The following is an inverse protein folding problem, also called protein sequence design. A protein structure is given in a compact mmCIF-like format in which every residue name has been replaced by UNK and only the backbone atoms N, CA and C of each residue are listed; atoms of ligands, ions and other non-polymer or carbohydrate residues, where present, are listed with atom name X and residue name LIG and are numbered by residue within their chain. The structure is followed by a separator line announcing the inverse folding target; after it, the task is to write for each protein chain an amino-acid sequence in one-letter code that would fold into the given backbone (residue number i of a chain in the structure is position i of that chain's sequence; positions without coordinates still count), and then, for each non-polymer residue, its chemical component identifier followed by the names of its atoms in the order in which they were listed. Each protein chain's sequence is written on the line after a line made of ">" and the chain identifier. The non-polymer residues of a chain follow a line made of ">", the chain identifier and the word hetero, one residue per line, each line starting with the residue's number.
data_IF_328859473414
#
_entry.id   IF_328859473414
#
_cell.length_a   1.000
_cell.length_b   1.000
_cell.length_c   1.000
_cell.angle_alpha   90.00
_cell.angle_beta   90.00
_cell.angle_gamma   90.00
#
_symmetry.space_group_name_H-M   'P 1'
#
loop_
_entity.id
_entity.type
_entity.pdbx_description
1 polymer ?
#
# COMPACT_ATOMS: atom_id res chain seq x y z
N UNK A 1 -47.21 23.69 16.07
CA UNK A 1 -46.11 24.70 16.34
C UNK A 1 -44.94 23.81 15.62
N UNK A 2 -44.60 24.67 13.94
CA UNK A 2 -43.72 24.57 13.23
C UNK A 2 -42.57 23.30 13.10
N UNK A 3 -42.69 22.49 12.28
CA UNK A 3 -41.68 21.53 11.54
C UNK A 3 -41.17 22.55 10.60
N UNK A 4 -39.61 22.26 10.65
CA UNK A 4 -38.89 22.19 9.66
C UNK A 4 -38.22 20.78 9.07
N UNK A 5 -38.27 20.92 7.47
CA UNK A 5 -37.35 19.88 6.51
C UNK A 5 -36.71 20.99 5.37
N UNK A 6 -35.33 20.91 6.16
CA UNK A 6 -34.74 21.39 4.92
C UNK A 6 -34.40 20.42 3.67
N UNK A 7 -34.93 20.63 2.58
CA UNK A 7 -34.81 20.24 1.18
C UNK A 7 -33.94 21.51 0.14
N UNK A 8 -32.63 21.22 -0.13
CA UNK A 8 -32.32 22.18 -0.90
C UNK A 8 -32.14 21.81 -2.35
N UNK A 9 -32.63 21.53 -3.19
CA UNK A 9 -32.27 21.11 -4.46
C UNK A 9 -31.37 23.00 -5.53
N UNK A 10 -30.32 22.46 -5.79
CA UNK A 10 -29.95 23.56 -7.08
C UNK A 10 -28.95 22.36 -8.21
N UNK A 11 -30.37 22.51 -9.37
CA UNK A 11 -29.20 21.95 -10.61
C UNK A 11 -28.22 22.57 -11.22
N UNK A 12 -27.47 22.29 -11.63
CA UNK A 12 -27.23 22.77 -13.39
C UNK A 12 -26.17 21.86 -14.02
N UNK A 13 -26.61 21.20 -15.09
CA UNK A 13 -25.60 20.49 -16.08
C UNK A 13 -25.23 21.52 -16.84
N UNK A 14 -23.39 21.58 -17.21
CA UNK A 14 -22.62 22.14 -17.70
C UNK A 14 -22.38 21.35 -19.21
N UNK A 15 -23.59 21.62 -20.34
CA UNK A 15 -22.82 21.01 -21.33
C UNK A 15 -21.54 22.42 -22.30
N UNK A 16 -20.57 21.22 -22.08
CA UNK A 16 -19.54 22.67 -23.32
C UNK A 16 -19.23 22.01 -24.70
N UNK A 17 -19.75 22.29 -25.99
CA UNK A 17 -19.79 22.12 -27.07
C UNK A 17 -19.04 22.79 -27.70
N UNK A 18 -17.41 22.88 -27.91
CA UNK A 18 -16.46 23.12 -28.60
C UNK A 18 -16.58 22.65 -29.82
N UNK A 19 -16.66 23.70 -30.33
CA UNK A 19 -17.35 24.18 -32.07
C UNK A 19 -15.61 23.41 -32.73
N UNK A 20 -16.05 22.89 -33.91
CA UNK A 20 -15.00 22.24 -34.87
C UNK A 20 -14.46 23.70 -35.77
N UNK A 21 -13.94 24.29 -35.79
CA UNK A 21 -13.05 24.67 -36.60
C UNK A 21 -12.18 24.17 -37.42
N UNK A 22 -12.46 23.66 -38.91
CA UNK A 22 -11.74 23.85 -39.25
C UNK A 22 -10.89 24.57 -40.42
N UNK A 23 -9.49 24.61 -40.01
CA UNK A 23 -8.55 25.24 -40.81
C UNK A 23 -7.51 23.96 -41.53
N UNK A 24 -8.05 24.82 -42.82
CA UNK A 24 -7.70 24.57 -44.07
C UNK A 24 -5.92 24.95 -44.10
N UNK A 25 -5.18 24.23 -43.57
CA UNK A 25 -4.02 24.43 -43.82
C UNK A 25 -3.05 23.72 -45.03
N UNK A 26 -3.13 24.67 -45.67
CA UNK A 26 -2.62 24.41 -47.69
C UNK A 26 -1.31 23.53 -47.00
N UNK A 27 -1.43 22.31 -47.64
CA UNK A 27 -0.28 21.62 -47.79
C UNK A 27 0.15 21.92 -49.01
N UNK A 28 1.36 22.73 -48.67
CA UNK A 28 2.84 22.69 -49.67
C UNK A 28 3.17 21.55 -49.67
N UNK A 29 3.38 20.93 -50.61
CA UNK A 29 4.43 19.27 -50.59
C UNK A 29 5.39 20.31 -51.11
N UNK A 30 6.49 20.57 -49.75
CA UNK A 30 7.75 20.77 -49.97
C UNK A 30 8.62 19.33 -50.07
N UNK A 31 8.62 18.57 -51.26
CA UNK A 31 9.93 17.74 -51.51
C UNK A 31 10.43 18.19 -50.74
N UNK A 32 11.19 17.32 -49.38
CA UNK A 32 12.54 17.57 -49.01
C UNK A 32 13.07 17.34 -50.02
N UNK A 33 14.18 18.00 -50.51
CA UNK A 33 15.36 18.17 -51.46
C UNK A 33 15.90 16.31 -51.03
N UNK A 34 15.92 15.72 -51.81
CA UNK A 34 16.79 14.85 -52.15
C UNK A 34 18.03 14.73 -51.44
N UNK A 35 18.57 14.66 -50.52
CA UNK A 35 20.36 14.71 -49.73
C UNK A 35 21.07 14.46 -51.09
N UNK A 36 21.47 15.45 -52.03
CA UNK A 36 22.72 15.48 -52.94
C UNK A 36 23.15 14.72 -51.58
N UNK A 37 23.49 13.76 -51.80
CA UNK A 37 25.17 13.16 -51.11
C UNK A 37 26.22 14.21 -51.92
N UNK A 38 26.43 15.23 -50.85
CA UNK A 38 27.76 16.03 -50.94
C UNK A 38 28.43 14.60 -50.21
N UNK A 39 29.08 14.22 -51.73
CA UNK A 39 30.14 13.11 -51.56
C UNK A 39 31.00 13.88 -51.16
N UNK A 40 31.23 13.78 -49.69
CA UNK A 40 32.21 14.14 -48.85
C UNK A 40 33.64 13.81 -49.64
N UNK A 41 34.44 14.47 -50.03
CA UNK A 41 35.90 14.21 -50.55
C UNK A 41 36.81 12.86 -50.11
N UNK A 42 37.30 12.35 -51.17
CA UNK A 42 38.18 11.13 -51.08
C UNK A 42 38.60 11.00 -49.46
N UNK A 43 38.46 11.90 -48.36
CA UNK A 43 38.79 12.05 -47.26
C UNK A 43 38.41 10.73 -46.19
N UNK A 44 39.39 10.51 -45.14
CA UNK A 44 38.91 9.51 -43.89
C UNK A 44 37.69 10.48 -43.26
N UNK A 45 36.75 9.43 -42.46
CA UNK A 45 35.30 10.16 -42.31
C UNK A 45 35.09 9.07 -40.81
N UNK A 46 35.59 9.09 -39.76
CA UNK A 46 35.18 8.45 -38.77
C UNK A 46 33.26 9.20 -38.06
N UNK A 47 32.51 8.33 -37.81
CA UNK A 47 31.24 8.34 -37.75
C UNK A 47 30.79 7.92 -36.89
N UNK A 48 30.35 8.12 -35.40
CA UNK A 48 29.82 7.85 -34.38
C UNK A 48 28.35 7.30 -34.91
N UNK A 49 28.56 5.87 -34.85
CA UNK A 49 27.13 4.63 -35.18
C UNK A 49 26.27 4.87 -33.85
N UNK A 50 26.50 4.22 -33.12
CA UNK A 50 25.65 4.61 -31.49
C UNK A 50 26.71 4.29 -30.43
N UNK A 51 26.10 5.08 -29.29
CA UNK A 51 26.74 5.21 -28.08
C UNK A 51 25.90 4.34 -27.11
N UNK A 52 26.66 3.45 -26.15
CA UNK A 52 26.30 2.43 -25.38
C UNK A 52 26.61 3.07 -23.82
N UNK A 53 25.31 2.57 -23.16
CA UNK A 53 26.05 2.46 -21.35
C UNK A 53 25.67 1.56 -20.80
N UNK A 54 26.47 0.89 -20.16
CA UNK A 54 26.33 -0.20 -19.66
C UNK A 54 26.80 -0.60 -17.98
N UNK A 55 25.80 -0.75 -17.57
CA UNK A 55 26.35 -1.32 -15.98
C UNK A 55 27.25 -2.38 -15.93
N UNK A 56 28.39 -1.95 -14.99
CA UNK A 56 29.59 -3.29 -14.63
C UNK A 56 29.94 -2.88 -13.39
N UNK A 57 28.97 -2.61 -12.40
CA UNK A 57 29.26 -2.42 -10.39
C UNK A 57 29.37 -3.64 -9.99
N UNK A 58 28.56 -4.85 -10.58
CA UNK A 58 29.05 -6.01 -10.08
C UNK A 58 30.27 -6.94 -10.55
N UNK A 59 31.48 -5.93 -11.47
CA UNK A 59 32.54 -6.82 -12.44
C UNK A 59 33.31 -6.01 -11.69
N UNK A 60 34.56 -6.91 -11.64
CA UNK A 60 35.94 -5.85 -11.82
C UNK A 60 37.21 -6.54 -12.70
N UNK A 61 38.25 -5.43 -12.55
CA UNK A 61 39.08 -5.82 -13.05
C UNK A 61 38.71 -6.01 -14.47
N UNK A 62 39.36 -6.73 -15.98
CA UNK A 62 39.00 -6.72 -17.20
C UNK A 62 37.48 -7.55 -17.58
N UNK A 63 36.52 -7.94 -16.41
CA UNK A 63 35.11 -8.02 -16.69
C UNK A 63 34.90 -7.08 -17.03
N UNK A 64 34.70 -5.79 -16.48
CA UNK A 64 33.85 -4.57 -16.72
C UNK A 64 34.33 -4.02 -17.95
N UNK A 65 35.24 -4.67 -18.62
CA UNK A 65 35.27 -4.21 -20.56
C UNK A 65 34.81 -5.35 -21.21
N UNK A 66 34.29 -6.32 -20.88
CA UNK A 66 34.03 -7.31 -21.88
C UNK A 66 32.70 -7.73 -21.35
N UNK A 67 32.09 -7.46 -19.69
CA UNK A 67 30.95 -8.11 -19.49
C UNK A 67 30.44 -6.86 -19.35
N UNK A 68 29.20 -6.98 -18.92
CA UNK A 68 28.20 -5.52 -19.03
C UNK A 68 27.02 -6.15 -19.00
N UNK A 69 25.74 -5.38 -18.44
CA UNK A 69 24.42 -5.45 -18.76
C UNK A 69 24.66 -4.14 -19.59
N UNK A 70 23.72 -3.97 -20.73
CA UNK A 70 23.55 -2.71 -21.70
C UNK A 70 22.15 -2.46 -20.64
N UNK A 71 22.21 -0.75 -20.34
CA UNK A 71 21.49 0.08 -19.91
C UNK A 71 20.43 0.74 -20.55
N UNK A 72 21.05 1.24 -21.76
CA UNK A 72 20.55 1.87 -22.65
C UNK A 72 21.45 2.25 -24.17
N UNK A 73 20.95 2.96 -25.13
CA UNK A 73 21.92 3.08 -26.53
C UNK A 73 21.43 3.76 -27.07
N UNK A 74 21.66 4.84 -27.46
CA UNK A 74 21.66 6.13 -29.24
C UNK A 74 22.39 5.69 -30.61
N UNK A 75 21.73 6.07 -31.20
CA UNK A 75 22.11 5.96 -32.54
C UNK A 75 21.99 7.55 -32.69
N UNK A 76 23.03 7.74 -33.75
CA UNK A 76 22.75 9.17 -34.30
C UNK A 76 21.99 9.31 -34.97
N UNK A 77 21.23 10.44 -35.19
CA UNK A 77 20.18 11.01 -35.89
C UNK A 77 18.66 10.63 -36.02
N UNK A 78 18.77 9.89 -34.59
CA UNK A 78 16.99 9.38 -34.21
C UNK A 78 16.79 10.84 -33.76
N UNK A 79 15.48 10.65 -33.08
CA UNK A 79 14.12 11.66 -32.81
C UNK A 79 15.29 11.85 -31.04
N UNK A 80 15.84 10.64 -30.61
CA UNK A 80 16.36 10.59 -29.30
C UNK A 80 17.32 10.44 -28.68
N UNK A 81 18.15 11.88 -28.53
CA UNK A 81 20.16 11.49 -28.00
C UNK A 81 20.48 11.51 -26.97
N UNK A 82 18.89 10.98 -25.90
CA UNK A 82 19.08 11.14 -24.38
C UNK A 82 19.42 9.96 -24.18
N UNK A 83 20.94 9.48 -23.77
CA UNK A 83 21.22 8.20 -22.50
C UNK A 83 20.62 8.41 -21.28
N UNK A 84 19.04 7.34 -21.09
CA UNK A 84 18.56 7.19 -19.33
C UNK A 84 18.92 6.57 -18.70
N UNK A 85 19.44 6.68 -17.47
CA UNK A 85 19.87 5.79 -16.62
C UNK A 85 19.04 5.88 -15.01
N UNK A 86 18.51 4.71 -14.65
CA UNK A 86 18.15 4.51 -13.60
C UNK A 86 18.30 3.45 -12.68
N UNK A 87 19.02 3.82 -11.81
CA UNK A 87 19.39 2.36 -11.11
C UNK A 87 19.76 2.93 -9.03
N UNK A 88 19.57 1.90 -8.86
CA UNK A 88 19.69 2.12 -7.08
C UNK A 88 21.32 1.52 -6.89
N UNK A 89 21.42 2.51 -5.41
CA UNK A 89 22.50 2.36 -4.43
C UNK A 89 23.90 1.98 -4.66
N UNK A 90 23.57 0.31 -5.08
CA UNK A 90 24.68 -0.65 -5.26
C UNK A 90 25.56 -0.24 -6.98
N UNK A 91 25.13 0.34 -7.71
CA UNK A 91 25.62 0.49 -8.64
C UNK A 91 26.76 2.05 -9.03
N UNK A 92 28.13 1.51 -8.65
CA UNK A 92 28.73 2.32 -8.48
C UNK A 92 30.20 2.77 -9.78
N UNK A 93 29.46 1.69 -10.87
CA UNK A 93 30.44 1.71 -12.03
C UNK A 93 29.48 1.77 -13.32
N UNK A 94 30.09 2.37 -13.71
CA UNK A 94 29.30 2.39 -15.49
C UNK A 94 30.26 2.46 -16.58
N UNK A 95 30.07 1.60 -17.32
CA UNK A 95 30.60 2.16 -19.07
C UNK A 95 30.16 2.57 -20.02
N UNK A 96 31.12 3.07 -20.58
CA UNK A 96 30.08 4.20 -21.56
C UNK A 96 30.85 3.68 -22.94
N UNK A 97 30.40 3.40 -24.21
CA UNK A 97 31.04 2.51 -25.32
C UNK A 97 30.25 3.63 -26.64
N UNK A 98 31.17 3.88 -27.37
CA UNK A 98 31.23 4.90 -28.45
C UNK A 98 31.80 3.82 -30.18
N UNK A 99 30.74 3.00 -30.99
CA UNK A 99 31.00 2.39 -32.16
C UNK A 99 30.91 3.73 -33.13
N UNK A 100 32.36 3.80 -33.58
CA UNK A 100 32.85 4.36 -34.48
C UNK A 100 32.94 3.42 -35.88
N UNK A 101 32.53 4.04 -37.14
CA UNK A 101 32.48 3.62 -38.47
C UNK A 101 33.43 4.34 -39.31
N UNK A 102 34.25 4.88 -39.94
CA UNK A 102 35.01 5.00 -41.20
C UNK A 102 33.73 5.09 -42.36
N UNK A 103 33.15 6.16 -42.66
CA UNK A 103 31.89 5.85 -43.93
C UNK A 103 32.81 7.06 -44.82
N UNK A 104 34.40 7.17 -44.74
CA UNK A 104 35.14 7.95 -46.24
C UNK A 104 35.95 6.79 -46.89
N UNK A 105 35.90 7.42 -47.89
CA UNK A 105 36.83 6.08 -49.08
C UNK A 105 38.21 5.92 -48.77
N UNK A 106 38.99 6.70 -48.04
CA UNK A 106 40.04 6.40 -47.56
C UNK A 106 40.16 5.75 -45.81
N UNK A 107 41.60 5.46 -45.60
CA UNK A 107 41.80 4.82 -44.62
C UNK A 107 42.20 6.24 -43.32
N UNK A 108 41.75 6.29 -41.83
CA UNK A 108 41.54 6.89 -41.11
C UNK A 108 42.96 6.33 -40.04
N UNK A 109 43.90 7.24 -40.32
CA UNK A 109 45.11 6.81 -39.77
C UNK A 109 45.00 7.81 -38.35
N UNK A 110 44.96 7.00 -37.13
CA UNK A 110 45.09 7.74 -35.78
C UNK A 110 46.70 7.78 -36.02
N UNK A 111 47.49 9.16 -35.20
CA UNK A 111 48.48 9.54 -34.90
C UNK A 111 48.37 10.43 -33.59
N UNK A 112 49.78 10.45 -32.77
CA UNK A 112 49.69 11.37 -31.59
C UNK A 112 49.25 12.80 -31.96
N UNK A 113 49.31 13.63 -32.84
CA UNK A 113 48.87 14.88 -33.64
C UNK A 113 47.27 14.83 -33.62
N UNK A 114 46.72 13.68 -33.50
CA UNK A 114 45.13 14.15 -33.93
C UNK A 114 44.48 13.45 -32.19
N UNK A 115 42.88 14.19 -32.98
CA UNK A 115 41.98 14.46 -31.52
C UNK A 115 41.05 13.05 -31.61
N UNK A 116 41.21 12.17 -29.97
CA UNK A 116 39.91 11.59 -30.04
C UNK A 116 39.72 11.73 -28.60
N UNK A 117 38.66 12.84 -28.17
CA UNK A 117 37.84 12.99 -26.89
C UNK A 117 36.55 12.82 -26.85
N UNK A 118 36.04 13.19 -25.32
CA UNK A 118 35.01 13.27 -25.20
C UNK A 118 34.71 14.28 -24.27
N UNK A 119 33.66 15.49 -24.47
CA UNK A 119 33.56 16.31 -23.38
C UNK A 119 32.58 16.43 -23.20
N UNK A 120 32.09 17.63 -21.61
CA UNK A 120 30.77 17.41 -21.73
C UNK A 120 30.80 16.52 -20.33
N UNK A 121 31.61 15.97 -19.57
CA UNK A 121 31.64 15.31 -18.23
C UNK A 121 31.72 16.12 -17.08
N UNK A 122 30.91 15.24 -16.30
CA UNK A 122 31.14 16.19 -15.07
C UNK A 122 32.37 15.34 -14.21
N UNK A 123 33.53 16.30 -14.09
CA UNK A 123 34.67 15.96 -13.67
C UNK A 123 34.44 16.47 -12.14
N UNK A 124 33.25 16.75 -11.30
CA UNK A 124 33.56 16.53 -9.63
C UNK A 124 32.89 15.77 -9.49
N UNK A 125 31.44 15.01 -10.13
CA UNK A 125 30.89 13.72 -9.56
C UNK A 125 31.31 12.87 -10.18
N UNK A 126 31.97 12.60 -11.52
CA UNK A 126 32.28 11.17 -11.67
C UNK A 126 34.03 11.30 -11.91
N UNK A 127 34.09 9.74 -11.23
CA UNK A 127 35.65 9.41 -11.14
C UNK A 127 35.66 8.46 -11.91
N UNK A 128 36.55 8.93 -12.85
CA UNK A 128 37.18 8.23 -14.34
C UNK A 128 38.55 7.29 -13.93
N UNK A 129 38.65 6.09 -14.43
CA UNK A 129 39.74 5.44 -14.16
C UNK A 129 40.07 5.80 -15.79
N UNK A 130 41.15 6.51 -15.87
CA UNK A 130 42.03 7.15 -17.36
C UNK A 130 43.26 6.71 -17.87
N UNK A 131 43.89 5.69 -16.59
CA UNK A 131 45.12 4.52 -16.82
C UNK A 131 44.46 3.63 -17.50
N UNK A 132 43.54 2.95 -16.59
CA UNK A 132 43.19 1.25 -17.13
C UNK A 132 41.56 1.27 -17.26
N UNK A 133 40.97 2.14 -17.10
CA UNK A 133 39.61 2.44 -17.54
C UNK A 133 39.44 2.98 -18.65
N UNK A 134 39.95 3.73 -19.45
CA UNK A 134 39.56 4.13 -20.86
C UNK A 134 40.98 3.70 -22.07
N UNK A 135 39.78 2.87 -23.10
CA UNK A 135 40.45 2.41 -24.32
C UNK A 135 39.47 2.98 -25.41
N UNK A 136 40.64 1.98 -26.59
CA UNK A 136 40.17 2.22 -27.51
C UNK A 136 40.39 0.95 -28.84
N UNK A 137 39.81 0.08 -29.60
CA UNK A 137 39.71 -0.75 -30.40
C UNK A 137 39.57 -0.62 -31.34
N UNK A 138 40.57 -0.69 -32.70
CA UNK A 138 40.17 -0.91 -34.23
C UNK A 138 39.76 -2.24 -34.42
N UNK A 139 38.92 -2.73 -35.55
CA UNK A 139 38.48 -4.02 -35.85
C UNK A 139 39.38 -5.06 -35.95
N UNK A 140 39.86 -6.51 -35.20
CA UNK A 140 40.75 -6.77 -35.08
C UNK A 140 41.96 -6.17 -34.84
N UNK A 141 42.44 -5.15 -34.44
CA UNK A 141 43.20 -4.80 -33.78
C UNK A 141 43.54 -4.93 -32.43
N UNK A 142 44.77 -4.72 -31.91
CA UNK A 142 45.44 -4.95 -30.54
C UNK A 142 44.24 -3.68 -29.51
N UNK A 143 44.15 -3.51 -27.88
CA UNK A 143 43.20 -2.61 -27.51
C UNK A 143 44.64 -1.97 -26.97
N UNK A 144 43.97 -0.65 -27.01
CA UNK A 144 45.23 0.82 -26.73
C UNK A 144 44.70 1.64 -25.40
N UNK A 145 45.11 1.47 -24.48
CA UNK A 145 44.88 2.08 -23.48
C UNK A 145 45.46 3.34 -23.03
N UNK A 146 44.80 4.44 -22.07
CA UNK A 146 45.13 5.23 -21.58
C UNK A 146 44.64 6.47 -22.12
N UNK A 147 44.21 7.43 -21.33
CA UNK A 147 43.38 8.66 -21.71
C UNK A 147 43.61 9.66 -20.25
N UNK A 148 43.85 11.26 -20.75
CA UNK A 148 43.51 11.63 -19.93
C UNK A 148 41.78 12.58 -19.59
N UNK A 149 42.30 13.60 -18.28
CA UNK A 149 40.97 13.68 -18.25
C UNK A 149 41.12 15.35 -17.31
N UNK A 150 40.86 16.25 -18.43
CA UNK A 150 40.98 17.86 -18.09
C UNK A 150 40.02 18.39 -18.27
N UNK A 151 39.44 19.05 -17.37
CA UNK A 151 37.92 20.35 -17.30
C UNK A 151 37.11 19.51 -17.70
N UNK A 152 36.75 18.31 -17.89
CA UNK A 152 35.45 17.86 -18.15
C UNK A 152 35.98 16.98 -19.45
N UNK A 153 36.75 16.83 -20.05
CA UNK A 153 37.27 16.55 -21.47
C UNK A 153 38.12 15.24 -20.92
N UNK A 154 37.60 14.19 -21.45
CA UNK A 154 38.25 12.78 -21.50
C UNK A 154 39.00 12.90 -23.19
N UNK A 155 40.64 12.93 -22.66
CA UNK A 155 41.14 12.50 -24.22
C UNK A 155 42.38 11.33 -24.57
N UNK A 156 41.29 10.05 -25.55
CA UNK A 156 42.24 9.06 -25.01
C UNK A 156 43.49 9.26 -26.03
N UNK A 157 44.60 8.44 -25.50
CA UNK A 157 46.21 8.74 -25.77
C UNK A 157 46.13 7.93 -27.50
N UNK A 158 46.35 8.74 -28.48
CA UNK A 158 46.26 8.61 -29.38
C UNK A 158 47.93 8.16 -30.21
N UNK A 159 48.70 8.26 -29.39
CA UNK A 159 50.08 8.28 -29.29
C UNK A 159 50.44 6.96 -29.51
N UNK A 160 49.84 5.75 -29.34
CA UNK A 160 49.53 4.21 -29.83
C UNK A 160 49.21 4.16 -31.42
N UNK A 161 48.76 4.71 -31.61
CA UNK A 161 48.66 4.94 -33.30
C UNK A 161 47.70 4.05 -34.29
N UNK A 162 47.12 3.93 -35.28
CA UNK A 162 46.55 3.08 -35.99
C UNK A 162 45.82 3.64 -37.31
N UNK A 163 45.32 2.44 -38.28
CA UNK A 163 44.46 2.26 -39.09
C UNK A 163 43.05 1.99 -39.07
N UNK A 164 42.06 2.70 -38.97
CA UNK A 164 40.61 2.23 -39.19
C UNK A 164 40.00 2.40 -41.00
N UNK A 165 40.45 1.43 -41.39
CA UNK A 165 40.25 1.01 -42.63
C UNK A 165 39.12 1.76 -43.33
N UNK A 166 38.80 2.28 -44.49
CA UNK A 166 37.45 2.75 -44.89
C UNK A 166 36.27 1.37 -44.76
N UNK A 167 35.20 1.68 -44.23
CA UNK A 167 34.11 1.12 -43.84
C UNK A 167 34.23 0.32 -42.92
N UNK A 168 35.56 0.21 -42.06
CA UNK A 168 35.87 -0.29 -40.67
C UNK A 168 35.41 -0.24 -39.69
N UNK A 169 35.49 -0.69 -38.16
CA UNK A 169 35.11 -0.18 -37.23
C UNK A 169 36.25 0.24 -35.83
N UNK A 170 36.06 1.30 -35.16
CA UNK A 170 36.33 1.23 -33.74
C UNK A 170 35.33 1.71 -32.75
N UNK A 171 35.68 0.48 -32.05
CA UNK A 171 35.02 1.30 -30.55
C UNK A 171 35.92 1.81 -29.54
N UNK A 172 35.72 3.18 -29.15
CA UNK A 172 36.22 3.59 -28.03
C UNK A 172 35.28 3.74 -26.58
N UNK A 173 35.51 3.67 -25.26
CA UNK A 173 35.06 3.38 -24.27
C UNK A 173 36.04 4.10 -22.91
N UNK A 174 35.32 4.34 -22.33
CA UNK A 174 35.77 4.69 -20.70
C UNK A 174 34.48 3.89 -19.65
N UNK A 175 35.11 3.67 -18.50
CA UNK A 175 34.43 3.51 -17.29
C UNK A 175 34.63 4.45 -16.26
N UNK A 176 33.28 5.10 -15.60
CA UNK A 176 33.23 5.93 -14.97
C UNK A 176 32.24 5.70 -13.42
N UNK A 177 32.84 5.68 -12.36
CA UNK A 177 31.88 6.04 -11.54
C UNK A 177 31.36 7.18 -10.62
N UNK A 178 30.42 7.51 -10.26
CA UNK A 178 29.59 8.71 -9.45
C UNK A 178 28.82 7.83 -8.42
N UNK A 179 28.93 8.95 -7.54
CA UNK A 179 29.10 9.26 -6.41
C UNK A 179 28.10 9.91 -5.40
N UNK A 180 27.18 10.12 -5.94
CA UNK A 180 25.70 10.79 -5.52
C UNK A 180 24.40 11.16 -6.35
N UNK A 181 23.58 10.42 -5.82
CA UNK A 181 22.20 11.08 -6.34
C UNK A 181 22.22 12.37 -7.58
N UNK A 182 22.06 11.96 -8.92
CA UNK A 182 22.45 13.16 -9.96
C UNK A 182 20.89 12.55 -10.56
N UNK A 183 20.58 13.74 -10.53
CA UNK A 183 19.20 13.80 -12.00
C UNK A 183 19.77 15.15 -12.78
N UNK A 184 20.79 14.94 -13.47
CA UNK A 184 21.61 16.00 -14.35
C UNK A 184 21.28 15.49 -16.04
N UNK A 185 21.53 16.66 -16.54
CA UNK A 185 21.08 16.39 -18.12
C UNK A 185 22.84 17.17 -18.92
N UNK A 186 23.79 16.06 -18.95
CA UNK A 186 24.89 16.82 -19.70
C UNK A 186 24.97 16.50 -21.06
N UNK A 187 25.29 17.90 -21.29
CA UNK A 187 25.57 17.84 -23.16
C UNK A 187 26.41 17.28 -22.87
N UNK A 188 27.25 16.38 -23.78
CA UNK A 188 28.32 16.13 -24.45
C UNK A 188 28.76 15.88 -25.65
N UNK A 189 29.92 15.82 -26.31
CA UNK A 189 30.37 16.23 -27.64
C UNK A 189 31.11 14.42 -27.22
N UNK A 190 31.38 14.22 -28.27
CA UNK A 190 32.76 13.37 -28.91
C UNK A 190 33.33 13.80 -30.38
N UNK A 191 34.24 13.99 -30.65
CA UNK A 191 35.04 14.13 -31.68
C UNK A 191 36.01 13.36 -31.86
N UNK A 192 36.65 13.58 -33.27
CA UNK A 192 37.38 12.59 -33.76
C UNK A 192 37.68 12.98 -35.13
N UNK A 193 39.24 13.84 -34.73
CA UNK A 193 40.11 14.57 -36.04
C UNK A 193 41.24 13.68 -36.28
N UNK A 194 41.09 14.09 -37.40
CA UNK A 194 42.89 13.78 -38.27
C UNK A 194 43.05 15.06 -38.72
N UNK A 195 44.39 15.59 -37.94
CA UNK A 195 44.58 16.92 -38.07
C UNK A 195 45.71 17.01 -39.50
N UNK A 196 46.67 15.50 -39.79
CA UNK A 196 47.03 15.86 -41.15
C UNK A 196 45.98 15.84 -42.39
N UNK A 197 44.85 15.37 -42.35
CA UNK A 197 43.31 15.06 -43.58
C UNK A 197 42.65 16.43 -43.31
N UNK A 198 42.49 17.31 -42.27
CA UNK A 198 41.56 18.09 -42.20
C UNK A 198 40.36 18.05 -42.04
N UNK A 199 39.95 16.24 -41.56
CA UNK A 199 38.86 15.45 -41.59
C UNK A 199 38.83 14.61 -40.32
N UNK A 200 36.84 14.54 -40.18
CA UNK A 200 37.00 14.10 -39.17
C UNK A 200 35.23 14.31 -38.97
N UNK A 201 34.88 13.86 -37.77
CA UNK A 201 33.49 14.19 -37.06
C UNK A 201 33.65 14.83 -35.87
N UNK A 202 31.97 15.54 -35.38
CA UNK A 202 31.94 15.72 -34.08
C UNK A 202 30.49 15.25 -34.10
N UNK A 203 29.95 14.45 -32.82
CA UNK A 203 29.34 13.96 -32.36
C UNK A 203 28.32 14.96 -31.30
N UNK A 204 27.17 15.19 -31.33
CA UNK A 204 26.76 16.06 -29.46
C UNK A 204 25.70 14.85 -29.48
N UNK A 205 25.62 14.77 -28.15
CA UNK A 205 24.39 14.33 -27.60
C UNK A 205 23.84 14.35 -26.23
N UNK A 206 22.91 14.29 -25.26
CA UNK A 206 22.92 14.66 -24.25
C UNK A 206 22.62 12.60 -23.28
N UNK A 207 23.47 13.18 -22.39
CA UNK A 207 23.38 11.80 -21.07
C UNK A 207 22.61 12.47 -20.35
N UNK A 208 20.84 11.99 -19.86
CA UNK A 208 20.43 11.86 -18.71
C UNK A 208 21.07 10.90 -17.63
N UNK A 209 21.40 11.34 -16.38
CA UNK A 209 21.85 10.10 -15.66
C UNK A 209 21.23 10.60 -14.32
N UNK A 210 19.85 9.47 -14.22
CA UNK A 210 19.06 9.87 -12.86
C UNK A 210 19.54 8.75 -12.08
N UNK A 211 19.92 8.70 -10.84
CA UNK A 211 20.30 8.45 -9.91
C UNK A 211 19.43 8.48 -8.64
N UNK A 212 18.86 7.72 -8.61
CA UNK A 212 17.82 7.62 -7.34
C UNK A 212 18.27 6.80 -6.30
N UNK A 213 18.11 7.18 -4.89
CA UNK A 213 18.46 6.44 -3.99
C UNK A 213 17.27 5.46 -3.35
N UNK A 214 17.45 4.17 -3.44
CA UNK A 214 16.37 3.76 -2.73
C UNK A 214 16.23 3.88 -1.11
N UNK A 215 14.35 4.45 -1.02
CA UNK A 215 14.57 4.86 0.15
C UNK A 215 14.15 3.93 1.02
N UNK A 216 13.64 3.72 2.73
CA UNK A 216 13.78 2.47 3.73
C UNK A 216 12.40 2.56 4.19
N UNK A 217 11.54 1.89 3.80
CA UNK A 217 10.29 1.49 4.10
C UNK A 217 10.55 1.86 5.84
N UNK A 218 9.68 2.26 6.33
CA UNK A 218 9.20 2.23 8.00
C UNK A 218 7.77 1.86 7.50
N UNK A 219 7.52 0.77 9.04
CA UNK A 219 5.81 0.34 8.33
C UNK A 219 5.26 0.12 10.44
N UNK A 220 4.19 1.09 10.72
CA UNK A 220 3.73 1.11 12.12
C UNK A 220 2.25 0.53 11.73
N UNK A 221 2.00 -0.78 12.88
CA UNK A 221 0.52 -1.11 13.09
C UNK A 221 -0.03 0.32 14.12
N UNK A 222 -1.05 0.76 13.57
CA UNK A 222 -1.47 1.58 14.81
C UNK A 222 -2.16 1.06 16.04
N UNK A 223 -3.65 0.09 14.88
CA UNK A 223 -4.46 -0.54 15.42
C UNK A 223 -4.65 -2.05 14.55
N UNK A 224 -5.00 -2.87 15.42
CA UNK A 224 -5.60 -3.26 16.58
C UNK A 224 -4.80 -3.29 17.57
N UNK A 225 -4.48 -2.33 19.36
CA UNK A 225 -3.68 -2.66 20.38
C UNK A 225 -3.28 -4.04 20.69
N UNK A 226 -2.14 -4.40 20.93
CA UNK A 226 -1.47 -5.30 21.60
C UNK A 226 -3.00 -6.35 22.70
N UNK A 227 -3.10 -7.91 22.20
CA UNK A 227 -4.44 -8.45 23.07
C UNK A 227 -6.09 -7.57 23.11
N UNK A 228 -5.92 -7.50 21.85
CA UNK A 228 -7.62 -7.03 21.52
C UNK A 228 -8.28 -8.06 21.07
N UNK A 229 -9.33 -8.09 21.78
CA UNK A 229 -10.76 -9.33 21.61
C UNK A 229 -11.14 -8.92 20.65
N UNK A 230 -11.31 -10.09 19.33
CA UNK A 230 -12.38 -9.56 18.71
C UNK A 230 -13.49 -10.22 18.43
N UNK A 231 -14.78 -9.34 18.29
CA UNK A 231 -15.80 -9.99 17.92
C UNK A 231 -16.17 -11.32 16.81
N UNK A 232 -16.41 -12.67 16.64
CA UNK A 232 -17.31 -13.76 15.77
C UNK A 232 -17.68 -12.95 14.86
N UNK A 233 -17.67 -12.81 13.73
CA UNK A 233 -18.38 -12.41 12.65
C UNK A 233 -19.24 -11.13 12.52
N UNK A 234 -18.06 -10.32 13.15
CA UNK A 234 -17.94 -8.73 13.21
C UNK A 234 -16.10 -8.16 12.35
N UNK A 235 -17.15 -6.83 11.68
CA UNK A 235 -15.86 -6.22 11.44
C UNK A 235 -14.88 -5.76 12.37
N UNK A 236 -13.75 -5.71 11.96
CA UNK A 236 -12.49 -4.71 12.97
C UNK A 236 -11.69 -3.99 11.99
N UNK A 237 -10.75 -2.75 12.13
CA UNK A 237 -10.00 -1.93 11.94
C UNK A 237 -8.21 -2.35 11.68
N UNK A 238 -7.99 -2.95 10.33
CA UNK A 238 -6.44 -2.53 10.42
C UNK A 238 -6.07 -1.57 9.76
N UNK A 239 -5.54 -0.54 11.06
CA UNK A 239 -5.02 0.58 10.70
C UNK A 239 -3.43 0.89 10.62
N UNK A 240 -2.74 1.13 9.56
CA UNK A 240 -1.45 0.95 9.28
C UNK A 240 -0.87 2.22 8.80
N UNK A 241 0.37 2.70 8.91
CA UNK A 241 1.28 4.09 8.46
C UNK A 241 2.41 3.37 7.86
N UNK A 242 2.63 3.58 6.65
CA UNK A 242 3.88 3.44 5.64
C UNK A 242 4.79 4.60 5.57
N UNK A 243 6.00 4.58 5.71
CA UNK A 243 6.79 5.84 5.55
C UNK A 243 8.10 6.01 4.73
N UNK A 244 8.00 6.57 4.01
CA UNK A 244 9.70 6.00 2.99
C UNK A 244 10.50 7.14 3.63
N UNK A 245 11.77 6.86 4.04
CA UNK A 245 12.75 7.81 4.49
C UNK A 245 13.86 7.39 3.66
N UNK A 246 15.17 8.48 3.88
CA UNK A 246 16.02 8.13 3.14
C UNK A 246 16.23 8.17 1.59
N UNK A 247 15.24 8.13 0.70
CA UNK A 247 15.41 8.15 -0.51
C UNK A 247 14.28 7.86 -1.29
N UNK A 248 13.89 7.64 -2.78
CA UNK A 248 12.64 7.03 -3.14
C UNK A 248 12.37 5.84 -2.72
N UNK A 249 10.95 5.33 -2.37
CA UNK A 249 10.06 3.97 -2.20
C UNK A 249 9.56 3.83 -3.54
N UNK A 250 9.31 4.49 -4.40
CA UNK A 250 8.11 4.50 -5.35
C UNK A 250 7.13 3.95 -5.15
N UNK A 251 6.24 2.78 -6.45
CA UNK A 251 4.95 2.64 -5.90
C UNK A 251 4.85 1.28 -4.63
N UNK A 252 4.50 1.33 -3.99
CA UNK A 252 4.39 0.35 -2.60
C UNK A 252 3.04 -0.06 -2.39
N UNK A 253 3.44 -1.55 -2.02
CA UNK A 253 2.17 -1.78 -1.68
C UNK A 253 1.85 -2.67 -0.42
N UNK A 254 0.87 -2.08 0.60
CA UNK A 254 1.09 -2.15 1.74
C UNK A 254 -0.12 -3.61 1.64
N UNK A 255 -0.13 -4.93 2.65
CA UNK A 255 -0.47 -5.68 2.72
C UNK A 255 -1.13 -5.73 4.44
N UNK A 256 -2.42 -6.32 4.83
CA UNK A 256 -2.78 -6.75 5.94
C UNK A 256 -2.27 -8.72 6.04
N UNK A 257 -1.96 -8.88 7.11
CA UNK A 257 -1.59 -10.42 7.25
C UNK A 257 -2.15 -10.43 8.63
N UNK A 258 -1.82 -12.05 8.90
CA UNK A 258 -1.96 -12.74 10.11
C UNK A 258 -1.17 -14.34 9.95
N UNK A 259 -0.99 -14.74 11.12
CA UNK A 259 -0.12 -15.85 11.42
C UNK A 259 -1.09 -16.87 12.34
N UNK A 260 -1.55 -17.95 12.08
CA UNK A 260 -1.80 -19.17 13.09
C UNK A 260 -0.89 -20.23 13.73
N UNK A 261 0.27 -20.64 12.76
CA UNK A 261 1.36 -21.35 13.41
C UNK A 261 2.65 -21.15 12.07
N UNK A 262 3.34 -19.76 12.74
CA UNK A 262 4.37 -20.13 12.04
C UNK A 262 4.68 -19.59 10.71
N UNK A 263 3.95 -19.44 9.76
CA UNK A 263 3.73 -17.99 8.43
C UNK A 263 2.83 -17.48 8.45
N UNK A 264 3.65 -16.24 8.03
CA UNK A 264 2.70 -14.82 8.06
C UNK A 264 1.67 -15.13 6.56
N UNK A 265 0.39 -15.02 6.45
CA UNK A 265 -0.39 -15.34 5.72
C UNK A 265 -1.24 -13.53 5.34
N UNK A 266 -1.29 -13.20 3.91
CA UNK A 266 -2.03 -11.95 3.60
C UNK A 266 -3.38 -12.54 3.76
N UNK A 267 -4.08 -11.06 4.13
CA UNK A 267 -5.69 -11.62 4.55
C UNK A 267 -6.16 -11.81 3.23
N UNK A 268 -6.82 -12.35 2.84
CA UNK A 268 -7.84 -12.92 2.02
C UNK A 268 -8.60 -11.10 1.34
N UNK A 269 -9.29 -11.27 -0.01
CA UNK A 269 -10.42 -9.60 0.02
C UNK A 269 -11.63 -10.45 -0.24
N UNK A 270 -11.68 -11.56 -0.20
CA UNK A 270 -12.53 -12.61 -0.39
C UNK A 270 -13.11 -13.48 0.86
N UNK A 271 -14.36 -13.85 1.12
CA UNK A 271 -15.13 -14.48 2.38
C UNK A 271 -13.75 -15.43 2.84
N UNK A 272 -13.09 -15.79 3.78
CA UNK A 272 -12.34 -17.03 4.59
C UNK A 272 -12.16 -16.97 5.81
N UNK A 273 -11.44 -17.95 6.14
CA UNK A 273 -11.56 -18.19 7.36
C UNK A 273 -9.68 -17.90 7.92
N UNK A 274 -9.30 -17.83 9.08
CA UNK A 274 -9.87 -16.74 10.10
C UNK A 274 -10.84 -15.32 10.16
N UNK A 275 -9.95 -14.47 8.63
CA UNK A 275 -10.42 -13.46 8.40
C UNK A 275 -10.44 -13.06 6.79
N UNK A 276 -11.13 -11.90 6.62
CA UNK A 276 -11.01 -11.55 5.19
C UNK A 276 -11.42 -10.04 5.24
N UNK A 277 -10.84 -9.40 4.33
CA UNK A 277 -11.07 -7.67 4.22
C UNK A 277 -12.08 -7.58 3.30
N UNK A 278 -12.86 -6.43 3.63
CA UNK A 278 -13.73 -5.83 3.19
C UNK A 278 -13.28 -5.03 1.88
N UNK A 279 -12.79 -5.25 0.76
CA UNK A 279 -12.08 -4.25 -0.34
C UNK A 279 -10.79 -5.08 -0.66
N UNK A 280 -10.23 -4.16 -1.01
CA UNK A 280 -8.56 -4.73 -1.56
C UNK A 280 -7.64 -4.87 -0.80
N UNK A 281 -6.83 -6.11 -0.59
CA UNK A 281 -5.78 -6.16 0.28
C UNK A 281 -4.43 -6.69 -1.41
N UNK A 282 -3.72 -5.99 -1.37
CA UNK A 282 -3.11 -4.96 -0.86
C UNK A 282 -3.47 -3.72 -1.36
N UNK A 283 -2.83 -2.93 -0.77
CA UNK A 283 -3.59 -1.41 -0.26
C UNK A 283 -2.04 -0.70 -1.42
N UNK A 284 -2.18 0.70 -2.22
CA UNK A 284 -0.83 1.15 -2.80
C UNK A 284 -0.90 2.25 -2.47
N UNK A 285 0.69 2.74 -2.10
CA UNK A 285 0.58 4.24 -1.76
C UNK A 285 1.47 4.32 -3.35
N UNK A 286 0.81 5.65 -4.39
CA UNK A 286 1.79 5.86 -5.79
C UNK A 286 3.00 6.63 -5.47
N UNK A 287 4.17 6.63 -6.27
CA UNK A 287 5.49 6.89 -6.18
C UNK A 287 5.73 7.98 -4.92
N UNK A 288 6.16 7.25 -3.99
CA UNK A 288 6.40 7.71 -2.48
C UNK A 288 7.53 8.04 -2.57
N UNK A 289 8.53 9.10 -2.35
CA UNK A 289 9.26 10.18 -2.12
C UNK A 289 10.13 9.62 -0.54
N UNK A 290 11.54 10.64 -0.88
CA UNK A 290 11.36 10.60 1.03
C UNK A 290 10.84 11.84 1.42
N UNK A 291 10.06 11.00 2.86
CA UNK A 291 9.72 11.96 4.05
C UNK A 291 7.96 11.72 3.62
N UNK A 292 7.36 11.17 2.38
CA UNK A 292 6.34 10.57 2.59
C UNK A 292 6.08 9.66 3.19
N UNK A 293 4.39 9.35 3.48
CA UNK A 293 3.64 8.87 4.23
C UNK A 293 2.39 8.12 4.12
N UNK A 294 1.70 6.96 3.58
CA UNK A 294 0.55 6.86 3.59
C UNK A 294 0.15 5.96 4.83
N UNK A 295 -1.35 6.26 5.29
CA UNK A 295 -2.14 5.82 6.05
C UNK A 295 -3.58 4.71 5.50
N UNK A 296 -3.46 3.25 6.17
CA UNK A 296 -4.56 3.03 5.21
C UNK A 296 -4.91 1.82 6.49
N UNK A 297 -6.73 2.04 6.15
CA UNK A 297 -7.29 1.27 7.01
C UNK A 297 -8.01 0.02 6.36
N UNK A 298 -8.08 -1.18 7.04
CA UNK A 298 -8.38 -1.90 5.98
C UNK A 298 -9.42 -2.94 7.49
N UNK A 299 -10.80 -2.69 6.70
CA UNK A 299 -11.67 -3.16 7.24
C UNK A 299 -11.76 -5.37 7.25
N UNK A 300 -11.72 -5.54 8.56
CA UNK A 300 -11.55 -7.18 8.82
C UNK A 300 -12.55 -7.50 9.04
N UNK A 301 -13.11 -8.94 8.51
CA UNK A 301 -14.22 -9.53 9.32
C UNK A 301 -13.51 -10.76 9.90
N UNK A 302 -13.78 -11.12 11.24
CA UNK A 302 -12.86 -12.54 11.79
C UNK A 302 -14.15 -13.37 12.23
N UNK A 303 -13.96 -14.11 11.16
CA UNK A 303 -15.12 -15.27 11.21
C UNK A 303 -13.92 -16.93 11.51
N UNK A 304 -12.97 -16.52 12.38
CA UNK A 304 -12.31 -17.95 12.64
C UNK A 304 -12.78 -18.41 13.83
N UNK A 305 -12.42 -19.64 14.46
CA UNK A 305 -12.97 -20.09 15.53
C UNK A 305 -13.30 -19.38 17.08
N UNK A 306 -13.79 -19.59 17.64
CA UNK A 306 -13.70 -18.48 18.72
C UNK A 306 -12.83 -19.50 19.97
N UNK A 307 -11.95 -18.50 20.80
CA UNK A 307 -11.14 -18.70 21.60
C UNK A 307 -9.52 -18.97 20.81
N UNK A 308 -9.87 -18.95 19.81
CA UNK A 308 -8.12 -19.09 18.86
C UNK A 308 -7.68 -17.41 19.33
N UNK A 309 -6.45 -17.55 18.89
CA UNK A 309 -5.39 -16.73 19.16
C UNK A 309 -4.25 -16.06 17.48
N UNK A 310 -4.35 -15.12 16.85
CA UNK A 310 -3.83 -14.89 15.89
C UNK A 310 -3.14 -13.25 15.83
N UNK A 311 -2.19 -13.65 15.51
CA UNK A 311 -1.00 -12.51 15.43
C UNK A 311 -1.02 -11.59 14.13
N UNK A 312 -2.07 -10.32 14.47
CA UNK A 312 -1.99 -9.37 13.10
C UNK A 312 -0.74 -8.59 12.47
N UNK A 313 -0.58 -8.05 11.29
CA UNK A 313 0.38 -7.05 11.05
C UNK A 313 0.16 -6.81 9.81
N UNK A 314 1.45 -6.01 9.11
CA UNK A 314 1.36 -5.47 8.04
C UNK A 314 2.65 -5.23 7.56
N UNK A 315 2.69 -5.34 5.93
CA UNK A 315 3.89 -5.73 5.25
C UNK A 315 3.72 -4.59 4.21
N UNK A 316 5.29 -3.84 3.73
CA UNK A 316 5.09 -3.38 3.27
C UNK A 316 6.20 -3.02 1.84
N UNK A 317 5.76 -3.45 0.71
CA UNK A 317 6.71 -4.16 -0.70
C UNK A 317 6.58 -3.06 -1.51
N UNK A 318 8.11 -2.52 -2.11
CA UNK A 318 8.25 -1.56 -3.28
C UNK A 318 8.17 -2.14 -4.37
N UNK A 319 7.40 -1.93 -5.31
CA UNK A 319 7.94 -2.18 -7.20
C UNK A 319 9.81 -1.88 -7.17
N UNK A 320 10.11 -0.60 -6.49
CA UNK A 320 11.63 -0.31 -6.78
C UNK A 320 12.64 -0.88 -6.42
N UNK A 321 13.38 -1.53 -7.74
CA UNK A 321 14.59 -2.52 -6.94
C UNK A 321 15.19 -1.52 -6.06
N UNK A 322 15.99 -2.24 -4.89
CA UNK A 322 17.00 -1.70 -3.46
C UNK A 322 16.40 -1.19 -2.55
N UNK A 323 15.15 -1.09 -2.71
CA UNK A 323 14.13 -0.93 -1.31
C UNK A 323 13.86 -2.27 -0.94
N UNK A 324 13.95 -2.87 0.42
CA UNK A 324 13.73 -3.89 0.85
C UNK A 324 12.45 -3.60 1.54
N UNK A 325 11.77 -4.98 1.48
CA UNK A 325 10.52 -4.47 2.44
C UNK A 325 10.54 -4.90 3.66
N UNK A 326 9.73 -4.19 4.39
CA UNK A 326 9.37 -4.23 5.91
C UNK A 326 7.83 -4.56 6.18
N UNK A 327 8.52 -4.43 7.83
CA UNK A 327 6.64 -5.01 8.25
C UNK A 327 6.66 -4.05 9.90
N UNK A 328 5.44 -4.17 10.04
CA UNK A 328 5.25 -3.47 11.48
C UNK A 328 5.32 -4.49 12.55
N UNK A 329 5.16 -3.86 13.42
CA UNK A 329 5.15 -4.53 14.88
C UNK A 329 3.77 -5.40 14.62
N UNK A 330 3.72 -6.62 15.55
CA UNK A 330 2.67 -7.94 15.69
C UNK A 330 1.64 -7.18 16.82
N UNK A 331 0.35 -7.68 16.53
CA UNK A 331 -0.68 -7.22 17.41
C UNK A 331 -1.16 -8.95 17.69
N UNK A 332 -1.36 -9.46 18.90
CA UNK A 332 -1.93 -10.37 19.17
C UNK A 332 -3.67 -10.08 19.25
N UNK A 333 -3.98 -10.79 18.64
CA UNK A 333 -5.66 -10.76 19.15
C UNK A 333 -6.51 -12.30 19.07
N UNK A 334 -7.29 -11.92 19.88
CA UNK A 334 -8.30 -13.26 20.82
C UNK A 334 -9.43 -12.91 19.40
N UNK A 335 -10.35 -14.03 18.74
CA UNK A 335 -11.62 -13.73 18.36
C UNK A 335 -12.17 -14.83 19.40
N UNK A 336 -13.12 -13.92 20.17
CA UNK A 336 -13.89 -13.98 21.17
C UNK A 336 -15.21 -13.72 21.00
N UNK A 337 -16.35 -14.50 21.60
CA UNK A 337 -17.79 -14.36 21.61
C UNK A 337 -18.08 -13.75 22.57
N UNK A 338 -19.10 -12.20 22.68
CA UNK A 338 -19.44 -11.98 23.59
C UNK A 338 -20.97 -11.69 23.15
N UNK A 339 -22.11 -11.23 24.37
CA UNK A 339 -23.36 -11.10 25.23
C UNK A 339 -23.63 -10.01 25.74
N UNK A 340 -23.91 -8.67 25.03
CA UNK A 340 -24.00 -7.78 26.08
C UNK A 340 -25.48 -7.52 26.16
N UNK A 341 -26.20 -7.86 26.78
CA UNK A 341 -27.57 -7.13 27.40
C UNK A 341 -27.27 -6.62 28.55
N UNK A 342 -28.03 -5.46 28.44
CA UNK A 342 -28.72 -4.33 29.66
C UNK A 342 -29.58 -4.38 29.64
N UNK A 343 -30.01 -4.52 31.14
CA UNK A 343 -31.39 -4.31 31.93
C UNK A 343 -31.45 -2.73 32.55
N UNK A 344 -32.47 -1.88 32.35
CA UNK A 344 -32.09 0.01 32.83
C UNK A 344 -32.79 -0.50 34.15
N UNK A 345 -33.21 -1.21 35.21
CA UNK A 345 -34.08 -1.59 35.81
C UNK A 345 -33.74 -2.72 37.01
N UNK A 346 -32.46 -2.32 38.07
CA UNK A 346 -31.84 -3.11 38.49
C UNK A 346 -32.84 -3.32 39.85
N UNK A 347 -33.90 -3.00 39.67
CA UNK A 347 -35.20 -3.57 40.50
C UNK A 347 -36.53 -3.48 40.27
N UNK A 348 -37.04 -4.33 40.43
CA UNK A 348 -38.55 -4.72 40.36
C UNK A 348 -39.61 -4.30 41.73
N UNK A 349 -40.65 -3.38 41.53
CA UNK A 349 -41.14 -3.30 42.68
C UNK A 349 -42.68 -3.28 42.39
N UNK A 350 -43.64 -4.30 42.95
CA UNK A 350 -45.00 -4.37 43.25
C UNK A 350 -45.83 -3.19 44.05
N UNK A 351 -44.92 -2.35 44.33
CA UNK A 351 -45.74 -1.68 45.78
C UNK A 351 -46.54 -1.68 47.02
N UNK A 352 -47.64 -1.19 47.31
CA UNK A 352 -47.88 -1.82 48.48
C UNK A 352 -49.29 -2.16 47.67
N UNK A 353 -49.80 -3.58 48.18
CA UNK A 353 -50.09 -5.53 47.05
C UNK A 353 -51.29 -5.36 48.76
N UNK A 354 -52.71 -5.53 48.15
CA UNK A 354 -53.38 -5.90 49.43
C UNK A 354 -53.64 -8.29 49.18
N UNK A 355 -53.81 -8.29 50.50
CA UNK A 355 -53.62 -9.52 50.42
C UNK A 355 -54.83 -10.73 49.32
N UNK A 356 -55.16 -11.50 49.22
CA UNK A 356 -55.83 -12.53 47.65
C UNK A 356 -56.26 -11.39 46.82
N UNK A 357 -55.18 -10.72 46.12
CA UNK A 357 -55.49 -9.74 45.08
C UNK A 357 -54.92 -10.84 44.01
N UNK A 358 -54.94 -10.38 42.62
CA UNK A 358 -54.36 -10.74 41.60
C UNK A 358 -53.98 -10.24 40.73
N UNK A 359 -52.85 -10.28 39.81
CA UNK A 359 -52.43 -10.09 38.62
C UNK A 359 -52.17 -8.61 39.19
N UNK A 360 -51.37 -7.93 40.36
CA UNK A 360 -51.11 -6.93 40.68
C UNK A 360 -49.67 -6.43 39.63
N UNK A 361 -49.97 -5.13 38.64
CA UNK A 361 -48.97 -4.98 38.18
C UNK A 361 -47.60 -4.61 38.68
N UNK A 362 -46.12 -4.67 38.11
CA UNK A 362 -45.24 -3.88 38.62
C UNK A 362 -45.33 -2.67 38.02
N UNK A 363 -44.43 -1.77 39.14
CA UNK A 363 -43.93 -0.38 38.87
C UNK A 363 -42.84 -0.26 37.62
N UNK A 364 -43.90 0.35 36.67
CA UNK A 364 -43.14 0.32 35.13
C UNK A 364 -44.48 0.47 34.24
N UNK A 365 -44.84 -0.91 34.59
CA UNK A 365 -46.08 -1.70 33.88
C UNK A 365 -46.96 -0.34 33.05
N UNK A 366 -47.09 0.33 33.96
CA UNK A 366 -48.17 1.71 33.25
C UNK A 366 -47.06 2.82 32.42
N UNK A 367 -46.19 2.72 32.30
CA UNK A 367 -45.12 3.03 31.53
C UNK A 367 -45.12 2.95 29.89
N UNK A 368 -44.78 3.94 28.59
CA UNK A 368 -44.80 3.69 27.33
C UNK A 368 -44.09 2.07 27.22
N UNK A 369 -43.84 1.97 27.89
CA UNK A 369 -42.19 0.70 27.49
C UNK A 369 -41.70 -0.25 28.50
N UNK A 370 -42.64 -0.83 29.35
CA UNK A 370 -42.85 -1.66 30.81
C UNK A 370 -41.36 -1.98 31.19
N UNK A 371 -40.63 -3.14 31.41
CA UNK A 371 -39.01 -2.88 31.66
C UNK A 371 -38.34 -3.30 30.69
N UNK A 372 -37.47 -2.22 30.31
CA UNK A 372 -36.54 -2.79 29.20
C UNK A 372 -35.17 -3.32 29.03
N UNK A 373 -35.36 -4.26 28.57
CA UNK A 373 -34.31 -5.09 28.51
C UNK A 373 -33.55 -4.78 26.83
N UNK A 374 -32.19 -4.42 26.57
CA UNK A 374 -31.66 -4.29 25.39
C UNK A 374 -30.28 -5.19 24.80
N UNK A 375 -30.70 -5.89 23.82
CA UNK A 375 -29.39 -6.62 23.36
C UNK A 375 -28.61 -5.46 22.65
N UNK A 376 -27.41 -5.17 22.96
CA UNK A 376 -26.55 -4.22 22.81
C UNK A 376 -25.88 -4.68 21.17
N UNK A 377 -26.12 -3.30 20.20
CA UNK A 377 -25.79 -3.89 18.97
C UNK A 377 -24.82 -4.22 18.38
N UNK A 378 -23.66 -4.06 19.38
CA UNK A 378 -22.40 -4.88 19.37
C UNK A 378 -22.49 -6.37 19.79
N UNK A 379 -23.25 -6.85 20.23
CA UNK A 379 -24.01 -8.00 21.16
C UNK A 379 -23.84 -8.79 19.52
N UNK A 380 -23.63 -10.28 20.00
CA UNK A 380 -24.29 -11.37 19.37
C UNK A 380 -25.66 -11.58 19.19
N UNK A 381 -26.39 -12.18 18.42
CA UNK A 381 -27.73 -12.38 18.53
C UNK A 381 -28.09 -13.33 19.91
N UNK A 382 -29.08 -13.11 20.61
CA UNK A 382 -29.42 -13.94 21.37
C UNK A 382 -30.66 -14.83 20.89
N UNK A 383 -30.35 -16.34 20.84
CA UNK A 383 -30.83 -17.14 20.36
C UNK A 383 -32.26 -17.89 21.26
N UNK A 384 -31.84 -17.80 22.70
CA UNK A 384 -33.05 -17.71 23.38
C UNK A 384 -32.77 -16.62 24.70
N UNK A 385 -33.38 -16.23 25.23
CA UNK A 385 -33.85 -15.49 26.65
C UNK A 385 -34.92 -15.95 27.63
N UNK A 386 -34.06 -16.21 28.52
CA UNK A 386 -35.10 -16.84 29.96
C UNK A 386 -34.66 -15.91 30.94
N UNK A 387 -35.95 -16.22 31.80
CA UNK A 387 -36.17 -15.24 32.82
C UNK A 387 -36.25 -16.78 34.24
N UNK A 388 -35.94 -16.61 35.66
CA UNK A 388 -36.40 -17.43 36.61
C UNK A 388 -36.40 -16.60 37.91
N UNK A 389 -37.50 -16.96 38.14
CA UNK A 389 -37.71 -16.20 39.41
C UNK A 389 -37.92 -16.79 40.91
N UNK A 390 -36.92 -16.60 41.60
CA UNK A 390 -36.76 -17.21 43.18
C UNK A 390 -38.16 -16.89 44.05
N UNK A 391 -38.14 -17.33 45.03
CA UNK A 391 -39.47 -17.04 46.37
C UNK A 391 -38.85 -15.44 46.63
N UNK A 392 -40.15 -14.92 46.71
CA UNK A 392 -40.50 -13.45 47.27
C UNK A 392 -40.47 -14.11 48.67
N UNK A 393 -39.47 -13.38 50.66
CA UNK A 393 -39.10 -14.10 51.03
C UNK A 393 -39.75 -12.66 51.79
N UNK A 394 -40.40 -12.70 53.31
CA UNK A 394 -40.80 -12.11 54.13
C UNK A 394 -39.44 -11.67 54.78
N UNK A 395 -39.38 -10.44 55.03
CA UNK A 395 -38.13 -9.31 55.61
C UNK A 395 -38.63 -10.05 57.17
N UNK A 396 -39.86 -9.97 57.48
CA UNK A 396 -40.22 -10.43 59.18
C UNK A 396 -40.08 -12.02 59.64
N UNK A 397 -40.58 -12.78 58.80
CA UNK A 397 -40.27 -13.92 58.78
C UNK A 397 -40.22 -14.59 57.51
N UNK A 398 -38.89 -15.65 57.52
CA UNK A 398 -38.43 -16.37 56.42
C UNK A 398 -39.36 -17.74 55.96
N UNK A 399 -40.46 -17.88 56.62
CA UNK A 399 -41.51 -18.76 56.57
C UNK A 399 -42.36 -18.59 55.63
N UNK A 400 -42.37 -16.99 55.93
CA UNK A 400 -43.95 -16.57 54.65
C UNK A 400 -43.24 -16.20 53.39
N UNK A 401 -43.73 -17.23 52.58
CA UNK A 401 -43.29 -16.86 50.83
C UNK A 401 -44.13 -16.78 50.16
N UNK A 402 -43.93 -15.77 49.27
CA UNK A 402 -44.71 -16.13 47.59
C UNK A 402 -43.88 -16.71 46.53
N UNK A 403 -44.75 -17.74 46.26
CA UNK A 403 -43.93 -19.02 45.39
C UNK A 403 -43.56 -18.56 43.88
N UNK A 404 -43.07 -18.82 43.33
CA UNK A 404 -42.64 -18.37 41.81
C UNK A 404 -44.02 -18.33 40.67
N UNK A 405 -44.40 -19.34 40.89
CA UNK A 405 -45.88 -19.51 40.54
C UNK A 405 -46.85 -18.23 40.63
N UNK A 406 -46.69 -17.42 41.40
CA UNK A 406 -47.43 -16.55 41.44
C UNK A 406 -46.70 -15.02 41.30
N UNK A 407 -45.66 -15.72 40.47
CA UNK A 407 -45.25 -14.09 39.63
C UNK A 407 -45.86 -14.76 37.99
N UNK A 408 -46.30 -13.67 37.55
CA UNK A 408 -45.64 -13.77 36.02
C UNK A 408 -45.29 -12.47 35.19
N UNK A 409 -45.32 -13.27 33.92
CA UNK A 409 -44.70 -11.99 32.97
C UNK A 409 -44.88 -12.76 31.36
N UNK A 410 -45.02 -11.29 30.90
CA UNK A 410 -45.31 -11.24 29.35
C UNK A 410 -44.47 -10.11 28.65
N UNK A 411 -44.34 -10.15 27.12
CA UNK A 411 -43.96 -9.02 26.55
C UNK A 411 -45.03 -8.10 26.08
N UNK A 412 -46.65 -8.42 25.93
CA UNK A 412 -47.28 -7.51 26.14
C UNK A 412 -47.85 -6.78 27.62
N UNK A 413 -48.60 -5.56 27.60
CA UNK A 413 -48.73 -4.92 28.89
C UNK A 413 -50.80 -5.81 29.11
N UNK A 414 -50.39 -7.48 28.93
CA UNK A 414 -51.41 -7.90 29.30
C UNK A 414 -51.45 -8.60 30.38
N UNK A 415 -52.41 -8.69 31.84
CA UNK A 415 -52.26 -9.53 32.32
C UNK A 415 -52.88 -11.19 32.26
N UNK A 416 -53.57 -10.94 31.32
CA UNK A 416 -54.62 -12.32 30.88
C UNK A 416 -54.22 -12.97 29.92
N UNK A 417 -53.34 -12.52 29.12
CA UNK A 417 -52.25 -13.47 28.12
C UNK A 417 -51.04 -13.98 29.19
N UNK A 418 -50.61 -13.32 30.39
CA UNK A 418 -49.14 -13.67 31.07
C UNK A 418 -49.09 -14.79 30.99
N UNK A 419 -47.69 -15.52 31.26
CA UNK A 419 -47.09 -17.08 31.64
C UNK A 419 -46.82 -16.89 33.15
N UNK A 420 -46.83 -18.00 34.05
CA UNK A 420 -46.91 -17.76 35.46
C UNK A 420 -45.12 -18.51 35.20
N UNK A 421 -44.79 -17.50 36.51
CA UNK A 421 -42.97 -18.25 36.45
C UNK A 421 -42.81 -19.67 37.17
N UNK A 422 -42.13 -20.36 36.52
CA UNK A 422 -42.33 -21.73 37.10
C UNK A 422 -40.90 -22.58 38.52
N UNK A 423 -40.02 -21.14 38.60
CA UNK A 423 -39.32 -21.26 39.06
C UNK A 423 -37.83 -21.63 38.88
N UNK A 424 -37.80 -22.49 37.37
CA UNK A 424 -37.03 -22.70 36.53
C UNK A 424 -36.79 -21.53 35.70
N UNK A 425 -36.22 -21.70 34.98
CA UNK A 425 -35.48 -21.13 33.33
C UNK A 425 -36.50 -21.05 32.13
N UNK A 426 -37.56 -20.01 32.78
CA UNK A 426 -39.04 -19.82 31.81
C UNK A 426 -38.63 -19.04 30.43
N UNK A 427 -38.90 -19.52 29.35
CA UNK A 427 -38.58 -18.96 27.93
C UNK A 427 -39.29 -17.83 27.63
N UNK A 428 -38.75 -16.49 27.33
CA UNK A 428 -39.50 -15.34 27.46
C UNK A 428 -39.24 -15.17 25.90
N UNK A 429 -38.46 -15.32 25.12
CA UNK A 429 -38.15 -15.06 23.91
C UNK A 429 -37.24 -15.66 22.83
N UNK A 430 -37.42 -15.71 21.72
CA UNK A 430 -35.64 -16.13 20.95
C UNK A 430 -35.34 -15.33 19.77
N UNK A 431 -34.49 -15.28 19.36
CA UNK A 431 -34.09 -15.33 18.07
C UNK A 431 -33.95 -13.50 18.23
N UNK A 432 -33.05 -12.66 19.17
CA UNK A 432 -33.01 -11.53 19.79
C UNK A 432 -32.19 -10.73 19.04
N UNK A 433 -32.18 -10.17 17.42
CA UNK A 433 -31.38 -9.42 16.94
C UNK A 433 -30.38 -8.54 18.17
N UNK A 434 -29.12 -7.99 17.49
CA UNK A 434 -28.31 -7.11 17.99
C UNK A 434 -29.17 -6.09 18.23
N UNK A 435 -29.57 -4.78 18.92
CA UNK A 435 -29.97 -3.64 18.83
C UNK A 435 -31.38 -3.59 19.21
N UNK A 436 -31.97 -4.68 19.31
CA UNK A 436 -33.32 -4.71 20.13
C UNK A 436 -33.32 -4.95 21.55
N UNK A 437 -34.52 -3.89 21.61
CA UNK A 437 -35.07 -3.60 22.99
C UNK A 437 -36.28 -4.61 23.11
N UNK A 438 -36.44 -5.12 24.02
CA UNK A 438 -37.79 -6.08 24.43
C UNK A 438 -38.03 -5.15 25.53
N UNK A 439 -39.61 -5.41 25.91
CA UNK A 439 -40.74 -4.72 26.80
C UNK A 439 -41.23 -6.34 27.39
N UNK A 440 -40.86 -5.66 29.00
CA UNK A 440 -41.25 -6.97 30.00
C UNK A 440 -41.82 -6.46 30.89
N UNK A 441 -43.29 -7.24 31.08
CA UNK A 441 -44.17 -6.69 31.94
C UNK A 441 -43.90 -7.73 33.21
N UNK A 442 -44.58 -7.44 34.38
CA UNK A 442 -44.43 -8.52 35.36
C UNK A 442 -45.71 -7.87 35.94
N UNK A 443 -46.33 -9.06 36.71
CA UNK A 443 -47.37 -9.24 37.99
C UNK A 443 -47.04 -10.17 38.79
N UNK A 444 -47.52 -9.75 39.84
CA UNK A 444 -47.98 -10.40 41.21
C UNK A 444 -49.08 -11.04 41.20
N UNK A 445 -49.70 -12.14 41.90
CA UNK A 445 -50.35 -12.54 42.57
C UNK A 445 -49.89 -12.91 44.44
N UNK A 446 -50.89 -12.34 45.20
CA UNK A 446 -50.98 -12.32 46.57
C UNK A 446 -51.60 -13.36 46.98
N UNK A 447 -51.12 -14.55 47.39
CA UNK A 447 -51.65 -16.05 48.70
C UNK A 447 -52.74 -15.10 49.19
N UNK A 448 -53.65 -15.85 50.01
CA UNK A 448 -53.95 -16.39 51.55
C UNK A 448 -52.78 -17.03 52.18
N UNK A 449 -53.13 -16.65 53.41
CA UNK A 449 -52.20 -17.48 54.44
C UNK A 449 -50.94 -17.21 54.29
N UNK A 450 -50.18 -15.89 53.88
CA UNK A 450 -49.16 -15.04 54.55
C UNK A 450 -49.30 -13.48 55.18
N UNK A 451 -48.45 -13.12 55.62
CA UNK A 451 -48.41 -11.87 56.78
C UNK A 451 -48.49 -10.61 56.05
N UNK A 452 -48.81 -9.50 56.19
CA UNK A 452 -48.43 -7.75 55.50
C UNK A 452 -46.97 -7.79 55.77
N UNK A 453 -46.12 -7.77 55.08
CA UNK A 453 -44.86 -7.45 55.14
C UNK A 453 -44.12 -6.98 54.13
N UNK A 454 -43.20 -6.76 53.99
CA UNK A 454 -42.20 -6.75 52.62
C UNK A 454 -41.51 -7.72 52.37
N UNK A 455 -41.48 -7.88 50.98
CA UNK A 455 -41.63 -9.70 50.69
C UNK A 455 -40.26 -8.88 49.83
N UNK A 456 -38.78 -9.91 49.06
CA UNK A 456 -37.62 -9.65 48.73
C UNK A 456 -37.26 -11.02 47.88
N UNK A 457 -36.85 -10.99 47.13
CA UNK A 457 -36.54 -12.01 46.07
C UNK A 457 -35.83 -11.58 44.33
N UNK A 458 -35.30 -12.25 44.20
CA UNK A 458 -34.81 -12.26 42.81
C UNK A 458 -34.86 -12.56 41.48
N UNK A 459 -34.97 -11.59 40.51
CA UNK A 459 -35.20 -12.17 38.97
C UNK A 459 -34.35 -12.23 38.25
N UNK A 460 -33.55 -13.34 38.28
CA UNK A 460 -32.47 -13.95 36.84
C UNK A 460 -32.77 -14.23 35.49
N UNK A 461 -32.17 -12.94 34.79
CA UNK A 461 -32.69 -13.53 33.69
C UNK A 461 -31.09 -13.96 32.85
N UNK A 462 -31.39 -14.74 32.03
CA UNK A 462 -30.41 -15.36 31.02
C UNK A 462 -30.21 -15.18 29.52
N UNK A 463 -29.80 -14.75 29.09
CA UNK A 463 -29.32 -14.59 27.65
C UNK A 463 -28.45 -16.47 26.84
N UNK A 464 -28.76 -16.73 26.37
CA UNK A 464 -28.07 -17.92 25.60
C UNK A 464 -27.94 -17.76 24.19
N UNK A 465 -26.67 -17.82 23.66
CA UNK A 465 -26.66 -17.89 22.06
C UNK A 465 -25.77 -19.48 21.77
N UNK A 466 -26.34 -20.27 20.53
CA UNK A 466 -25.50 -21.23 19.97
C UNK A 466 -24.71 -20.79 18.86
N UNK A 467 -23.27 -20.91 18.96
CA UNK A 467 -22.57 -20.65 18.78
C UNK A 467 -21.82 -21.77 16.91
#
# INVERSE_FOLDING_TARGET
>A
MKQYIFVKDLSSTMRSTYLVATLAVLLLWLTAPTSSQITFGSDPQPVVQRVNIHDVSNLTGEDRENNSNLIDSITPGGSDNTLNVSKSKDVQGFRLDFLIKNEGDQDFSISSNDELFHNGLDAVNWSLDTEEGAWYRIENGSKRRGASLVNGKLEWDTSNGGILPSGGRMNASYLFNTSQNISENYNQTFRAENTGASSGSEYQHNTSIEIRDPGELNVTLNEPPNNTRLQVNKTFEINSTVECLNGECGNVNLSARYNQSGSRLDIPDSPSEPFYTIGSNPKTCQSMEAGDSCTFNFDVNATGPVGNEYSIDTEARSALPGVENNQSQKSLVNIDFFLIVRDFRNTTSFGSVDLNTSFNPAIGNNESSGHQITVDNYSQPVDSFYLQVDNLTSNFNPGYRIGPSNFSFNLENNPSTSERATGGADLVTKNIQPGTTIDLYYWLDVPLGIVQDYYNGTVTMVAASEL
#
